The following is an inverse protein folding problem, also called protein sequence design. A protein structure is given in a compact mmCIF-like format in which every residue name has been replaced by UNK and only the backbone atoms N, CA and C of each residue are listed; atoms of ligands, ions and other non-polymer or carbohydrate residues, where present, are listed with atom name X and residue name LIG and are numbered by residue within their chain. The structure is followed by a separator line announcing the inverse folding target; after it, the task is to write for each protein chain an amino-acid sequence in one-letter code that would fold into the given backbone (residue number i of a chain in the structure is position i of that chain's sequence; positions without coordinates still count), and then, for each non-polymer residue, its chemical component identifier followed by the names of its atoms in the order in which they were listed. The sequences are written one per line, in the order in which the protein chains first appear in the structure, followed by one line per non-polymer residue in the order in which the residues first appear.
data_IF_828700342259
#
_entry.id   IF_828700342259
#
_cell.length_a   1.000
_cell.length_b   1.000
_cell.length_c   1.000
_cell.angle_alpha   90.00
_cell.angle_beta   90.00
_cell.angle_gamma   90.00
#
_symmetry.space_group_name_H-M   'P 1'
#
loop_
_entity.id
_entity.type
_entity.pdbx_description
1 polymer ?
#
# COMPACT_ATOMS: atom_id res chain seq x y z
N UNK A 1 0.04 35.88 -3.63
CA UNK A 1 0.54 35.71 -2.46
C UNK A 1 1.62 34.34 -2.81
N UNK A 2 2.82 34.52 -2.19
CA UNK A 2 3.45 33.08 -2.34
C UNK A 2 2.82 32.32 -0.57
N UNK A 3 3.37 31.14 -0.43
CA UNK A 3 2.78 29.77 0.08
C UNK A 3 3.41 30.76 1.99
N UNK A 4 4.33 31.79 1.92
CA UNK A 4 4.58 32.27 2.83
C UNK A 4 3.76 33.47 3.65
N UNK A 5 3.57 34.15 2.73
CA UNK A 5 2.45 35.33 2.83
C UNK A 5 1.35 34.50 2.82
N UNK A 6 0.64 33.78 2.66
CA UNK A 6 -0.30 33.10 3.15
C UNK A 6 -0.41 32.83 4.26
N UNK A 7 0.40 32.29 4.75
CA UNK A 7 0.99 31.29 6.46
C UNK A 7 0.38 32.09 7.11
N UNK A 8 1.38 33.57 6.81
CA UNK A 8 1.40 34.78 7.64
C UNK A 8 0.23 35.52 7.63
N UNK A 9 -0.49 35.97 6.92
CA UNK A 9 -1.87 36.16 6.96
C UNK A 9 -3.14 35.04 7.56
N UNK A 10 -2.97 34.14 7.25
CA UNK A 10 -4.00 33.09 7.92
C UNK A 10 -3.47 33.64 9.24
N UNK A 11 -2.02 33.85 9.65
CA UNK A 11 -1.77 33.60 11.49
C UNK A 11 -2.28 35.39 12.19
N UNK A 12 -1.90 35.91 11.07
CA UNK A 12 -2.39 37.70 11.82
C UNK A 12 -4.24 37.36 11.71
N UNK A 13 -4.89 37.19 10.42
CA UNK A 13 -6.18 36.65 10.74
C UNK A 13 -7.42 36.02 12.10
N UNK A 14 -6.40 35.18 12.32
CA UNK A 14 -6.45 34.10 13.78
C UNK A 14 -6.45 34.94 14.72
N UNK A 15 -5.33 35.72 14.88
CA UNK A 15 -4.83 36.60 16.14
C UNK A 15 -5.34 37.72 15.89
N UNK A 16 -5.46 38.44 15.27
CA UNK A 16 -6.40 39.65 15.28
C UNK A 16 -8.37 39.59 15.14
N UNK A 17 -8.58 38.49 14.48
CA UNK A 17 -10.28 38.79 14.58
C UNK A 17 -10.55 36.77 15.31
N UNK A 18 -10.19 35.85 15.23
CA UNK A 18 -10.52 34.86 15.77
C UNK A 18 -10.77 34.61 17.74
N UNK A 19 -9.75 35.46 17.79
CA UNK A 19 -10.02 35.56 19.70
C UNK A 19 -10.81 36.24 20.67
N UNK A 20 -11.74 36.77 19.75
CA UNK A 20 -13.22 37.63 20.07
C UNK A 20 -13.89 37.13 19.73
N UNK A 21 -14.05 36.32 18.62
CA UNK A 21 -14.90 35.53 17.66
C UNK A 21 -16.16 34.79 17.99
N UNK A 22 -17.74 34.66 17.91
CA UNK A 22 -18.45 34.14 18.67
C UNK A 22 -18.54 32.92 18.13
N UNK A 23 -17.90 32.61 17.28
CA UNK A 23 -17.72 31.62 16.47
C UNK A 23 -16.52 30.75 16.92
N UNK A 24 -15.31 31.08 17.25
CA UNK A 24 -14.51 30.84 17.81
C UNK A 24 -14.58 29.17 18.49
N UNK A 25 -15.24 28.82 19.14
CA UNK A 25 -15.41 27.53 19.76
C UNK A 25 -16.85 26.66 19.10
N UNK A 26 -17.38 27.18 18.21
CA UNK A 26 -18.04 26.28 17.26
C UNK A 26 -17.42 25.79 16.06
N UNK A 27 -17.95 24.76 15.60
CA UNK A 27 -17.84 23.88 13.92
C UNK A 27 -17.04 24.86 13.25
N UNK A 28 -16.32 24.43 12.38
CA UNK A 28 -15.34 25.16 11.64
C UNK A 28 -16.79 24.88 10.22
N UNK A 29 -17.66 24.27 9.88
CA UNK A 29 -18.55 24.72 9.30
C UNK A 29 -19.70 26.02 9.54
N UNK A 30 -19.60 25.84 10.98
CA UNK A 30 -20.41 27.37 11.37
C UNK A 30 -19.77 28.02 11.11
N UNK A 31 -18.57 28.95 11.43
CA UNK A 31 -17.95 29.63 11.33
C UNK A 31 -17.46 30.05 9.95
N UNK A 32 -17.65 28.55 8.80
CA UNK A 32 -17.25 29.64 7.89
C UNK A 32 -18.82 29.64 7.18
N UNK A 33 -20.19 29.51 7.58
CA UNK A 33 -20.90 29.77 7.23
C UNK A 33 -21.78 31.21 7.52
N UNK A 34 -20.87 32.04 8.63
CA UNK A 34 -21.25 33.12 8.98
C UNK A 34 -20.40 33.95 9.58
N UNK A 35 -19.21 33.84 9.30
CA UNK A 35 -17.90 34.59 9.71
C UNK A 35 -17.27 34.79 8.08
N UNK A 36 -17.39 35.81 8.06
CA UNK A 36 -16.53 36.41 6.95
C UNK A 36 -14.66 36.27 7.02
N UNK A 37 -14.21 36.12 7.68
CA UNK A 37 -13.09 36.36 8.56
C UNK A 37 -12.91 34.17 8.26
N UNK A 38 -13.33 33.13 8.52
CA UNK A 38 -14.07 32.10 8.66
C UNK A 38 -13.79 31.60 6.77
N UNK A 39 -14.56 32.40 6.49
CA UNK A 39 -14.69 32.17 4.87
C UNK A 39 -13.20 32.34 4.09
N UNK A 40 -12.33 33.43 4.39
CA UNK A 40 -11.20 34.14 3.95
C UNK A 40 -9.92 33.20 4.63
N UNK A 41 -9.85 32.85 5.64
CA UNK A 41 -9.58 31.56 5.98
C UNK A 41 -9.51 30.23 5.41
N UNK A 42 -10.60 30.02 4.92
CA UNK A 42 -10.92 28.66 4.17
C UNK A 42 -10.23 28.64 3.30
N UNK A 43 -10.21 29.90 2.06
CA UNK A 43 -9.97 30.16 0.70
C UNK A 43 -8.35 29.90 1.02
N UNK A 44 -7.82 30.67 1.65
CA UNK A 44 -6.42 31.16 1.79
C UNK A 44 -5.87 29.42 2.21
N UNK A 45 -6.30 28.44 3.52
CA UNK A 45 -6.00 27.15 3.54
C UNK A 45 -6.35 26.33 2.57
N UNK A 46 -7.49 26.64 1.52
CA UNK A 46 -7.43 25.56 0.26
C UNK A 46 -6.54 25.77 -1.24
N UNK A 47 -5.85 27.29 -0.79
CA UNK A 47 -4.77 27.47 -1.93
C UNK A 47 -3.48 27.16 -1.33
N UNK A 48 -3.12 26.79 0.09
CA UNK A 48 -2.19 26.47 0.23
C UNK A 48 -1.77 25.08 0.51
N UNK A 49 -3.44 24.33 0.09
CA UNK A 49 -3.27 23.09 0.34
C UNK A 49 -3.90 22.57 -0.84
N UNK A 50 -4.15 22.91 -1.87
CA UNK A 50 -4.40 23.06 -3.14
C UNK A 50 -3.52 21.92 -3.98
N UNK A 51 -2.08 21.95 -3.71
CA UNK A 51 -1.01 21.35 -4.01
C UNK A 51 -1.20 19.91 -3.45
N UNK A 52 -1.78 19.91 -2.31
CA UNK A 52 -1.96 18.45 -1.89
C UNK A 52 -2.97 17.36 -2.17
N UNK A 53 -1.89 16.77 -3.01
CA UNK A 53 -2.86 15.37 -3.27
C UNK A 53 -3.95 15.79 -4.58
N UNK A 54 -4.06 16.09 -5.51
CA UNK A 54 -4.91 15.77 -6.64
C UNK A 54 -5.59 14.84 -6.60
N UNK A 55 -6.67 14.76 -6.50
CA UNK A 55 -7.06 13.46 -6.47
C UNK A 55 -7.16 12.95 -7.51
N UNK A 56 -6.41 12.24 -8.33
CA UNK A 56 -6.65 11.95 -10.36
C UNK A 56 -8.22 11.13 -9.99
N UNK A 57 -8.50 12.41 -11.23
CA UNK A 57 -9.79 12.08 -12.13
C UNK A 57 -10.40 10.33 -12.38
N UNK A 58 -11.31 10.24 -12.52
CA UNK A 58 -11.86 8.46 -13.07
C UNK A 58 -10.85 8.23 -14.14
N UNK A 59 -10.55 9.67 -15.32
CA UNK A 59 -10.39 9.40 -16.44
C UNK A 59 -8.71 9.76 -16.41
N UNK A 60 -8.04 10.13 -15.49
CA UNK A 60 -6.67 10.03 -15.31
C UNK A 60 -6.03 9.24 -14.80
N UNK A 61 -6.59 8.21 -14.07
CA UNK A 61 -7.20 6.49 -13.61
C UNK A 61 -7.06 5.60 -15.06
N UNK A 62 -7.68 6.21 -16.01
CA UNK A 62 -8.07 5.10 -16.89
C UNK A 62 -6.83 5.36 -17.68
N UNK A 63 -6.34 6.38 -17.75
CA UNK A 63 -4.90 6.51 -18.69
C UNK A 63 -4.29 5.88 -18.01
N UNK A 64 -3.73 6.49 -16.95
CA UNK A 64 -2.40 5.59 -16.34
C UNK A 64 -2.57 3.73 -16.12
N UNK A 65 -3.51 3.31 -16.04
CA UNK A 65 -3.97 2.08 -16.66
C UNK A 65 -3.77 1.68 -17.35
N UNK A 66 -3.81 2.38 -18.66
CA UNK A 66 -3.89 1.74 -19.59
C UNK A 66 -2.24 1.72 -20.46
N UNK A 67 -1.06 2.60 -19.59
CA UNK A 67 -0.45 3.10 -19.84
C UNK A 67 0.32 1.69 -19.00
N UNK A 68 -0.03 1.54 -17.36
CA UNK A 68 0.61 0.40 -16.75
C UNK A 68 0.01 -1.04 -17.91
N UNK A 69 -1.21 -1.83 -18.57
CA UNK A 69 -1.25 -2.69 -19.17
C UNK A 69 -0.25 -2.81 -20.19
N UNK A 70 0.69 -1.21 -20.95
CA UNK A 70 1.13 -1.57 -22.17
C UNK A 70 2.70 -2.19 -21.25
N UNK A 71 2.83 -1.93 -20.13
CA UNK A 71 4.19 -1.60 -19.36
C UNK A 71 4.43 -3.17 -19.46
N UNK A 72 3.29 -3.54 -18.95
CA UNK A 72 3.51 -5.06 -18.88
C UNK A 72 4.02 -6.28 -19.34
N UNK A 73 3.12 -5.53 -20.81
CA UNK A 73 3.21 -6.63 -21.67
C UNK A 73 4.20 -6.52 -22.32
N UNK A 74 5.27 -5.04 -22.23
CA UNK A 74 6.62 -5.27 -22.16
C UNK A 74 7.29 -5.89 -21.22
N UNK A 75 6.73 -6.76 -20.17
CA UNK A 75 7.46 -7.43 -19.36
C UNK A 75 8.30 -6.61 -17.85
N UNK A 76 7.71 -5.49 -17.87
CA UNK A 76 8.51 -4.55 -16.99
C UNK A 76 7.16 -4.93 -15.62
N UNK A 77 7.98 -4.99 -14.85
CA UNK A 77 7.51 -5.04 -12.87
C UNK A 77 6.87 -4.31 -13.08
N UNK A 78 6.08 -3.85 -11.18
CA UNK A 78 5.07 -3.34 -10.81
C UNK A 78 5.74 -2.45 -10.51
N UNK A 79 7.02 -2.16 -9.75
CA UNK A 79 7.22 -1.67 -8.80
C UNK A 79 8.23 -0.33 -9.74
N UNK A 80 9.14 -0.85 -11.07
CA UNK A 80 9.36 0.47 -12.12
C UNK A 80 7.89 1.06 -12.32
N UNK A 81 7.32 0.41 -13.14
CA UNK A 81 5.90 0.71 -13.52
C UNK A 81 5.52 1.73 -12.43
N UNK A 82 5.12 1.67 -11.26
CA UNK A 82 4.91 2.74 -10.52
C UNK A 82 5.44 3.77 -10.32
N UNK A 83 7.02 3.68 -10.06
CA UNK A 83 7.71 4.71 -10.02
C UNK A 83 7.85 5.80 -11.52
N UNK A 84 7.37 4.88 -12.88
CA UNK A 84 7.54 5.74 -14.14
C UNK A 84 6.09 6.45 -14.43
N UNK A 85 4.80 6.02 -13.76
CA UNK A 85 3.58 6.59 -13.46
C UNK A 85 3.30 7.72 -12.48
N UNK A 86 4.73 7.59 -11.58
CA UNK A 86 4.39 8.40 -10.45
C UNK A 86 2.95 8.53 -9.40
N UNK A 87 2.89 6.86 -9.46
CA UNK A 87 1.83 6.68 -8.45
C UNK A 87 2.15 5.63 -7.58
N UNK A 88 1.96 5.43 -6.48
CA UNK A 88 2.02 4.21 -5.33
C UNK A 88 2.19 2.62 -6.01
N UNK A 89 2.63 1.67 -5.94
CA UNK A 89 2.22 0.35 -6.47
C UNK A 89 1.14 -0.61 -5.61
N UNK A 90 0.67 -0.10 -4.49
CA UNK A 90 -0.21 -0.77 -4.27
C UNK A 90 -1.82 0.18 -4.79
N UNK A 91 -1.94 0.92 -4.93
CA UNK A 91 -2.85 1.70 -5.50
C UNK A 91 -3.08 1.68 -6.96
N UNK A 92 -1.71 1.48 -7.76
CA UNK A 92 -1.77 1.09 -8.70
C UNK A 92 -2.74 -0.12 -9.41
N UNK A 93 -1.99 -1.23 -8.57
CA UNK A 93 -2.49 -2.30 -8.13
C UNK A 93 -4.08 -2.34 -8.17
N UNK A 94 -4.46 -1.89 -7.01
CA UNK A 94 -6.16 -1.58 -6.56
C UNK A 94 -6.83 -0.90 -7.91
N UNK A 95 -6.37 0.20 -8.60
CA UNK A 95 -6.76 0.52 -9.57
C UNK A 95 -7.13 -0.28 -11.25
N UNK A 96 -6.09 -0.94 -11.07
CA UNK A 96 -6.01 -1.77 -12.17
C UNK A 96 -6.77 -2.97 -12.21
N UNK A 97 -7.18 -3.33 -11.09
CA UNK A 97 -8.17 -4.59 -10.11
C UNK A 97 -9.52 -3.87 -10.57
N UNK A 98 -10.00 -2.81 -9.76
CA UNK A 98 -11.26 -2.48 -10.24
C UNK A 98 -11.49 -2.88 -11.76
N UNK A 99 -10.51 -2.06 -12.60
CA UNK A 99 -10.79 -1.85 -13.98
C UNK A 99 -11.14 -3.41 -14.60
N UNK A 100 -10.51 -4.66 -14.14
CA UNK A 100 -10.16 -6.01 -14.67
C UNK A 100 -9.15 -6.02 -15.54
N UNK A 101 -7.65 -4.71 -15.26
CA UNK A 101 -7.28 -4.43 -16.82
C UNK A 101 -5.51 -5.43 -15.84
N UNK A 102 -5.76 -6.08 -14.20
CA UNK A 102 -4.54 -6.65 -13.41
C UNK A 102 -4.37 -8.24 -14.21
N UNK A 103 -3.18 -8.21 -14.76
CA UNK A 103 -2.77 -9.14 -15.32
C UNK A 103 -1.73 -9.75 -15.00
N UNK A 104 -1.07 -9.59 -13.35
CA UNK A 104 -0.10 -9.90 -12.52
C UNK A 104 -0.50 -10.71 -11.83
N UNK A 105 0.23 -11.93 -10.97
CA UNK A 105 -0.38 -12.43 -9.74
C UNK A 105 -0.37 -12.04 -8.72
N UNK A 106 -2.17 -12.11 -8.76
CA UNK A 106 -2.51 -11.53 -7.35
C UNK A 106 -1.72 -11.77 -6.07
N UNK A 107 -2.04 -11.45 -5.10
CA UNK A 107 -1.03 -11.99 -3.80
C UNK A 107 -1.86 -13.20 -3.47
N UNK A 108 -2.98 -13.47 -3.21
CA UNK A 108 -4.28 -15.11 -2.83
C UNK A 108 -2.87 -15.51 -4.06
N UNK A 109 -2.98 -15.42 -5.45
CA UNK A 109 -2.13 -16.81 -5.93
C UNK A 109 -0.36 -16.81 -5.90
N UNK A 110 0.40 -15.57 -5.27
CA UNK A 110 1.18 -15.91 -4.77
C UNK A 110 1.24 -16.36 -3.58
N UNK A 111 0.92 -15.99 -2.67
CA UNK A 111 0.63 -17.17 -1.32
C UNK A 111 0.49 -18.30 -1.81
N UNK A 112 -0.31 -19.04 -2.68
CA UNK A 112 -1.33 -20.36 -2.80
C UNK A 112 0.00 -20.94 -3.81
N UNK A 113 0.85 -20.49 -4.60
CA UNK A 113 1.95 -20.91 -5.13
C UNK A 113 3.32 -21.16 -4.34
N UNK A 114 3.36 -20.42 -3.11
CA UNK A 114 4.42 -20.49 -1.98
C UNK A 114 3.88 -21.66 -1.34
N UNK A 115 2.24 -21.89 -0.91
CA UNK A 115 1.89 -22.46 -0.18
C UNK A 115 2.05 -24.29 -0.77
N UNK A 116 2.11 -24.45 -2.07
CA UNK A 116 2.09 -25.29 -2.56
C UNK A 116 3.62 -25.69 -3.34
N UNK A 117 4.54 -25.18 -3.09
CA UNK A 117 6.18 -25.35 -2.91
C UNK A 117 6.18 -25.83 -1.37
N UNK A 118 5.76 -25.35 -0.80
CA UNK A 118 6.05 -25.89 0.79
C UNK A 118 5.45 -27.05 1.28
N UNK A 119 4.44 -27.18 0.68
CA UNK A 119 3.90 -28.49 0.64
C UNK A 119 4.45 -29.63 0.04
N UNK A 120 4.98 -29.26 -1.20
CA UNK A 120 6.09 -30.56 -2.03
C UNK A 120 7.23 -30.74 -1.24
N UNK A 121 7.69 -29.56 -0.98
CA UNK A 121 8.97 -29.77 -0.03
C UNK A 121 8.68 -30.67 1.40
N UNK A 122 7.35 -30.17 2.11
CA UNK A 122 7.18 -31.01 3.27
C UNK A 122 7.32 -32.34 2.57
N UNK A 123 6.52 -32.22 1.92
CA UNK A 123 6.30 -34.11 1.64
C UNK A 123 7.39 -34.41 1.04
N UNK A 124 9.00 -34.21 0.12
CA UNK A 124 10.01 -34.60 0.13
C UNK A 124 10.52 -34.91 0.90
N UNK A 125 10.72 -33.65 2.40
CA UNK A 125 11.46 -34.05 3.43
C UNK A 125 10.96 -35.11 4.46
N UNK A 126 9.62 -35.68 3.77
CA UNK A 126 9.16 -37.57 4.25
C UNK A 126 10.08 -37.56 3.91
N UNK A 127 9.79 -38.37 2.85
CA UNK A 127 10.61 -39.28 2.20
C UNK A 127 11.66 -39.34 2.21
N UNK A 128 12.35 -38.13 2.33
CA UNK A 128 14.16 -38.14 3.21
C UNK A 128 14.39 -38.48 4.13
N UNK A 129 13.23 -38.74 5.24
CA UNK A 129 13.59 -39.09 6.38
C UNK A 129 13.03 -40.33 6.73
N UNK A 130 12.69 -41.25 5.84
CA UNK A 130 11.65 -42.48 6.08
C UNK A 130 13.37 -43.12 5.57
N UNK A 131 13.95 -42.42 4.20
CA UNK A 131 15.44 -42.87 4.07
C UNK A 131 16.55 -42.82 5.12
N UNK A 132 16.48 -42.26 6.53
CA UNK A 132 17.34 -42.59 7.24
C UNK A 132 17.71 -40.99 7.65
N UNK A 133 17.53 -39.58 6.78
CA UNK A 133 18.45 -38.30 6.68
C UNK A 133 17.86 -37.81 8.06
N UNK A 134 18.80 -36.83 8.10
CA UNK A 134 18.85 -36.04 9.57
C UNK A 134 18.33 -34.52 8.53
N UNK A 135 17.73 -34.03 9.57
CA UNK A 135 17.29 -32.74 9.46
C UNK A 135 18.23 -31.65 8.83
N UNK A 136 19.18 -31.48 8.92
CA UNK A 136 20.45 -30.73 8.59
C UNK A 136 20.90 -31.34 7.14
N UNK A 137 20.44 -32.62 6.73
CA UNK A 137 20.94 -33.19 5.88
C UNK A 137 19.69 -32.94 4.47
N UNK A 138 18.57 -32.90 5.38
CA UNK A 138 17.73 -32.76 4.41
C UNK A 138 17.19 -31.49 3.81
N UNK A 139 17.53 -30.14 5.09
CA UNK A 139 17.70 -28.59 4.67
C UNK A 139 18.55 -28.61 3.65
N UNK A 140 20.03 -29.08 3.69
CA UNK A 140 20.76 -28.64 2.88
C UNK A 140 20.44 -29.19 1.22
N UNK A 141 19.74 -30.62 1.39
CA UNK A 141 19.01 -31.25 -0.02
C UNK A 141 18.34 -30.37 -0.78
N UNK A 142 17.27 -29.37 -0.07
CA UNK A 142 16.01 -28.88 -0.46
C UNK A 142 16.61 -27.72 -0.44
N UNK A 143 17.64 -27.09 0.31
CA UNK A 143 18.16 -24.97 0.05
C UNK A 143 17.17 -24.63 0.86
N UNK A 144 16.61 -25.23 1.94
CA UNK A 144 15.81 -24.25 2.90
C UNK A 144 16.12 -24.35 4.45
N UNK A 145 16.40 -23.44 5.23
CA UNK A 145 17.13 -23.18 6.25
C UNK A 145 16.14 -24.68 7.47
N UNK A 146 16.74 -25.24 8.22
CA UNK A 146 16.15 -25.90 9.22
C UNK A 146 15.37 -25.88 9.96
N UNK A 147 15.22 -24.41 10.38
CA UNK A 147 13.99 -23.61 11.35
C UNK A 147 13.11 -23.49 10.59
N UNK A 148 13.01 -22.86 9.48
CA UNK A 148 11.95 -22.90 8.19
C UNK A 148 11.15 -24.29 7.90
N UNK A 149 11.98 -24.98 7.56
CA UNK A 149 11.54 -26.38 7.77
C UNK A 149 10.70 -27.36 8.45
N UNK A 150 11.41 -27.10 9.69
CA UNK A 150 10.45 -28.04 11.00
C UNK A 150 9.18 -26.81 11.11
N UNK A 151 9.12 -25.05 11.25
CA UNK A 151 8.12 -24.58 11.30
C UNK A 151 7.02 -25.15 10.62
N UNK A 152 7.64 -25.13 9.09
CA UNK A 152 6.44 -25.09 8.00
C UNK A 152 5.80 -26.79 7.85
N UNK A 153 6.57 -27.50 8.62
CA UNK A 153 6.34 -29.03 9.02
C UNK A 153 5.28 -29.15 10.42
N UNK A 154 5.82 -28.34 11.22
CA UNK A 154 4.51 -28.43 12.15
C UNK A 154 3.41 -27.58 11.60
N UNK A 155 3.39 -26.47 11.21
CA UNK A 155 1.80 -25.69 10.62
C UNK A 155 1.18 -27.12 10.12
N UNK A 156 1.86 -28.07 9.41
CA UNK A 156 1.32 -29.30 8.96
C UNK A 156 0.85 -30.13 9.14
N UNK A 157 1.10 -30.46 10.63
CA UNK A 157 0.97 -31.78 11.34
C UNK A 157 2.04 -32.42 10.66
N UNK A 158 2.68 -32.31 10.33
CA UNK A 158 3.62 -33.21 9.94
C UNK A 158 4.78 -33.37 10.78
N UNK A 159 4.50 -33.68 12.16
CA UNK A 159 5.63 -33.84 13.02
C UNK A 159 5.62 -35.48 13.62
N UNK A 160 6.95 -35.57 13.41
CA UNK A 160 7.24 -36.89 13.88
C UNK A 160 7.47 -36.94 15.56
N UNK A 161 6.97 -38.04 16.53
CA UNK A 161 7.19 -38.05 17.74
C UNK A 161 8.71 -38.72 17.59
N UNK A 162 9.28 -38.32 18.54
CA UNK A 162 10.71 -39.10 18.13
C UNK A 162 10.67 -40.43 18.82
N UNK A 163 10.64 -41.41 17.90
CA UNK A 163 11.09 -42.66 18.91
C UNK A 163 12.41 -43.01 19.08
#
# INVERSE_FOLDING_TARGET
MNDREKRIRILDLQDKHCQTCEYQMQSLKKCIQHCSIGQELQILARELFAESKRHKSREDWDEICKQAVKLYERGVGNTIISKKLGCPASTLRDQLKRRGLWKGKTQVEIQEQSRKKWNDWCQKALQLRKQGFSDSKISQHLGVSTSSLREQMRKRGLNFESS
#
